data_IF_556410530833
#
_entry.id   IF_556410530833
#
_cell.length_a   1.000
_cell.length_b   1.000
_cell.length_c   1.000
_cell.angle_alpha   90.00
_cell.angle_beta   90.00
_cell.angle_gamma   90.00
#
_symmetry.space_group_name_H-M   'P 1'
#
loop_
_entity.id
_entity.type
_entity.pdbx_description
1 polymer ?
#
# COMPACT_ATOMS: atom_id res chain seq x y z
N UNK A 1 -37.11 16.43 1.69
CA UNK A 1 -37.34 16.14 0.72
C UNK A 1 -35.82 15.33 0.28
N UNK A 2 -36.25 13.87 0.69
CA UNK A 2 -35.34 12.41 0.78
C UNK A 2 -34.26 12.68 -0.64
N UNK A 3 -32.71 13.34 0.02
CA UNK A 3 -32.20 12.85 -0.75
C UNK A 3 -31.15 11.05 -0.29
N UNK A 4 -32.26 10.20 0.39
CA UNK A 4 -31.95 9.25 0.58
C UNK A 4 -31.29 8.31 -0.14
N UNK A 5 -31.96 7.96 -1.59
CA UNK A 5 -31.71 6.83 -2.31
C UNK A 5 -30.45 7.36 -3.35
N UNK A 6 -29.27 7.85 -3.49
CA UNK A 6 -28.75 7.71 -4.55
C UNK A 6 -26.87 7.19 -4.31
N UNK A 7 -26.28 7.36 -3.10
CA UNK A 7 -24.97 7.00 -3.61
C UNK A 7 -24.31 5.50 -3.28
N UNK A 8 -24.95 5.03 -2.22
CA UNK A 8 -24.86 3.78 -1.61
C UNK A 8 -25.11 2.79 -2.75
N UNK A 9 -25.91 2.10 -3.60
CA UNK A 9 -25.75 1.23 -4.50
C UNK A 9 -24.52 1.36 -5.75
N UNK A 10 -23.93 2.65 -6.00
CA UNK A 10 -22.96 2.78 -6.67
C UNK A 10 -21.49 2.37 -6.03
N UNK A 11 -21.66 3.23 -4.77
CA UNK A 11 -20.52 2.39 -3.78
C UNK A 11 -19.93 1.49 -3.37
N UNK A 12 -21.04 0.35 -3.49
CA UNK A 12 -20.83 -0.99 -3.15
C UNK A 12 -20.25 -1.35 -4.47
N UNK A 13 -20.55 -1.13 -5.50
CA UNK A 13 -20.26 -1.90 -7.08
C UNK A 13 -18.90 -1.40 -7.33
N UNK A 14 -18.51 -0.12 -6.91
CA UNK A 14 -17.41 -0.07 -6.71
C UNK A 14 -15.96 -0.56 -6.01
N UNK A 15 -17.00 -0.75 -5.21
CA UNK A 15 -15.75 -1.77 -3.75
C UNK A 15 -15.96 -3.05 -4.42
N UNK A 16 -16.46 -3.72 -5.09
CA UNK A 16 -16.81 -5.09 -5.79
C UNK A 16 -15.68 -5.06 -6.48
N UNK A 17 -15.99 -3.59 -7.70
CA UNK A 17 -14.78 -3.54 -8.92
C UNK A 17 -13.02 -3.40 -8.20
N UNK A 18 -12.73 -2.50 -7.49
CA UNK A 18 -11.80 -2.25 -7.17
C UNK A 18 -11.30 -3.65 -6.08
N UNK A 19 -11.85 -4.33 -5.53
CA UNK A 19 -11.36 -5.62 -4.74
C UNK A 19 -11.19 -6.44 -6.02
N UNK A 20 -11.54 -6.91 -7.19
CA UNK A 20 -11.36 -7.87 -7.48
C UNK A 20 -10.00 -6.98 -8.32
N UNK A 21 -9.77 -5.92 -8.97
CA UNK A 21 -9.01 -4.90 -9.35
C UNK A 21 -7.21 -5.57 -8.73
N UNK A 22 -7.54 -4.92 -7.48
CA UNK A 22 -6.55 -5.25 -6.91
C UNK A 22 -5.83 -6.71 -6.01
N UNK A 23 -6.98 -7.56 -5.67
CA UNK A 23 -6.67 -9.02 -5.89
C UNK A 23 -5.89 -9.38 -7.27
N UNK A 24 -5.97 -8.84 -8.46
CA UNK A 24 -5.94 -9.53 -9.81
C UNK A 24 -3.72 -9.05 -9.83
N UNK A 25 -3.89 -7.77 -9.38
CA UNK A 25 -2.40 -6.47 -9.35
C UNK A 25 -1.42 -7.45 -8.23
N UNK A 26 -2.35 -7.41 -7.55
CA UNK A 26 -1.50 -8.31 -6.03
C UNK A 26 -1.28 -9.45 -6.36
N UNK A 27 -1.98 -10.26 -6.63
CA UNK A 27 -1.54 -11.67 -7.38
C UNK A 27 -0.39 -11.51 -8.20
N UNK A 28 -0.06 -11.03 -9.23
CA UNK A 28 0.51 -10.23 -10.34
C UNK A 28 1.94 -9.83 -9.35
N UNK A 29 1.98 -9.24 -8.97
CA UNK A 29 3.24 -8.83 -7.87
C UNK A 29 3.57 -9.43 -7.07
N UNK A 30 3.02 -10.18 -6.79
CA UNK A 30 3.36 -11.35 -5.65
C UNK A 30 3.61 -12.67 -7.04
N UNK A 31 3.23 -12.82 -7.93
CA UNK A 31 3.98 -13.66 -8.95
C UNK A 31 5.51 -13.39 -9.62
N UNK A 32 5.75 -12.07 -9.68
CA UNK A 32 6.77 -11.06 -9.94
C UNK A 32 8.00 -11.15 -8.96
N UNK A 33 7.60 -11.16 -7.13
CA UNK A 33 8.72 -11.14 -6.67
C UNK A 33 8.76 -12.63 -5.82
N UNK A 34 10.11 -13.33 -6.84
CA UNK A 34 10.20 -14.43 -5.98
C UNK A 34 11.22 -14.77 -5.12
N UNK A 35 10.95 -13.35 -4.00
CA UNK A 35 12.11 -13.90 -2.77
C UNK A 35 10.80 -14.17 -2.11
N UNK A 36 9.93 -14.25 -2.03
CA UNK A 36 8.29 -14.70 -0.61
C UNK A 36 8.32 -16.27 -1.29
N UNK A 37 8.26 -16.61 -2.45
CA UNK A 37 8.02 -17.56 -3.02
C UNK A 37 9.09 -18.79 -2.08
N UNK A 38 10.03 -19.02 -2.15
CA UNK A 38 11.31 -19.22 -1.29
C UNK A 38 10.97 -18.78 0.36
N UNK A 39 10.33 -18.06 0.89
CA UNK A 39 10.17 -17.90 2.17
C UNK A 39 8.77 -19.05 2.63
N UNK A 40 8.08 -18.96 1.86
CA UNK A 40 6.89 -19.94 2.05
C UNK A 40 6.97 -21.12 1.59
N UNK A 41 8.29 -21.88 0.94
CA UNK A 41 8.68 -22.90 0.87
C UNK A 41 9.41 -23.45 2.16
N UNK A 42 10.08 -22.43 3.18
CA UNK A 42 10.82 -22.67 3.96
C UNK A 42 10.34 -22.96 5.73
N UNK A 43 9.05 -22.91 5.78
CA UNK A 43 7.84 -22.62 6.67
C UNK A 43 7.41 -24.55 6.54
N UNK A 44 7.69 -24.83 5.08
CA UNK A 44 6.99 -26.34 5.29
C UNK A 44 7.47 -27.42 5.31
N UNK A 45 8.54 -27.47 5.72
CA UNK A 45 9.75 -29.05 6.18
C UNK A 45 8.85 -30.47 6.29
N UNK A 46 8.86 -31.11 5.42
CA UNK A 46 8.73 -32.12 5.36
C UNK A 46 6.95 -32.55 5.20
N UNK A 47 6.93 -32.69 3.72
CA UNK A 47 6.02 -33.82 2.93
C UNK A 47 5.93 -33.56 1.37
N UNK A 48 6.62 -34.84 0.51
CA UNK A 48 6.16 -35.78 -0.28
C UNK A 48 5.93 -34.70 -1.67
N UNK A 49 6.58 -34.74 -2.81
CA UNK A 49 6.28 -34.51 -4.17
C UNK A 49 4.86 -34.66 -4.23
N UNK A 50 3.81 -34.04 -4.37
CA UNK A 50 3.24 -33.90 -5.62
C UNK A 50 2.68 -33.04 -6.32
N UNK A 51 2.20 -32.77 -7.62
CA UNK A 51 2.03 -31.64 -8.55
C UNK A 51 0.76 -31.04 -8.01
N UNK A 52 0.20 -30.50 -6.74
CA UNK A 52 -1.04 -29.63 -6.03
C UNK A 52 -0.48 -28.31 -5.72
N UNK A 53 1.43 -28.30 -5.58
CA UNK A 53 1.26 -27.39 -4.34
C UNK A 53 1.40 -25.66 -4.63
N UNK A 54 1.01 -25.49 -5.92
CA UNK A 54 0.72 -24.07 -6.32
C UNK A 54 -0.68 -23.12 -5.97
N UNK A 55 -1.19 -24.15 -6.32
CA UNK A 55 -2.51 -23.47 -5.66
C UNK A 55 -3.23 -23.69 -4.47
N UNK A 56 -1.94 -24.48 -3.37
CA UNK A 56 -2.36 -24.08 -1.99
C UNK A 56 -1.62 -22.74 -1.67
N UNK A 57 -0.64 -22.38 -1.92
CA UNK A 57 0.02 -21.68 -2.08
C UNK A 57 -0.17 -19.75 -2.33
N UNK A 58 -1.12 -20.17 -3.10
CA UNK A 58 -1.90 -18.81 -3.81
C UNK A 58 -3.20 -18.76 -2.75
N UNK A 59 -3.96 -19.86 -2.71
CA UNK A 59 -5.13 -20.01 -1.72
C UNK A 59 -4.67 -19.06 0.04
N UNK A 60 -3.74 -19.41 0.36
CA UNK A 60 -2.86 -18.97 1.49
C UNK A 60 -2.39 -17.46 1.24
N UNK A 61 -1.76 -17.08 0.73
CA UNK A 61 -1.67 -15.28 0.46
C UNK A 61 -3.06 -14.80 0.01
N UNK A 62 -3.90 -15.48 -0.67
CA UNK A 62 -5.24 -14.61 -0.51
C UNK A 62 -5.71 -14.79 0.87
N UNK A 63 -5.78 -15.87 1.37
CA UNK A 63 -6.41 -16.10 3.02
C UNK A 63 -5.92 -14.81 3.77
N UNK A 64 -4.67 -14.76 3.90
CA UNK A 64 -4.00 -14.02 4.42
C UNK A 64 -3.88 -12.26 4.31
N UNK A 65 -3.85 -11.85 2.70
CA UNK A 65 -4.42 -10.79 2.24
C UNK A 65 -5.51 -10.28 3.15
N UNK A 66 -6.58 -10.71 2.55
CA UNK A 66 -8.38 -10.91 3.41
C UNK A 66 -7.96 -10.24 4.86
N UNK A 67 -7.35 -11.13 5.71
CA UNK A 67 -7.36 -10.86 7.15
C UNK A 67 -6.49 -9.96 7.32
N UNK A 68 -5.79 -9.35 7.16
CA UNK A 68 -4.60 -8.03 6.55
C UNK A 68 -5.84 -6.93 6.53
N UNK A 69 -6.53 -7.05 5.04
CA UNK A 69 -7.39 -5.93 5.30
C UNK A 69 -8.43 -6.17 5.94
N UNK A 70 -9.19 -7.40 6.08
CA UNK A 70 -10.38 -7.08 7.59
C UNK A 70 -9.77 -5.77 8.67
N UNK A 71 -8.15 -6.39 9.54
CA UNK A 71 -7.84 -5.60 9.91
C UNK A 71 -7.63 -4.24 9.88
N UNK A 72 -6.69 -4.28 8.54
CA UNK A 72 -6.90 -2.58 8.56
C UNK A 72 -8.29 -2.41 8.07
N UNK A 73 -9.16 -2.50 7.75
CA UNK A 73 -10.63 -2.16 7.91
C UNK A 73 -11.02 -1.53 9.16
N UNK A 74 -10.64 -2.41 10.39
CA UNK A 74 -11.20 -2.03 11.75
C UNK A 74 -10.23 -0.92 12.00
N UNK A 75 -9.24 -0.49 11.43
CA UNK A 75 -8.31 -0.05 11.76
C UNK A 75 -8.73 1.27 11.34
N UNK A 76 -8.67 1.91 10.18
CA UNK A 76 -9.75 2.76 9.69
C UNK A 76 -10.91 3.13 9.92
N UNK A 77 -11.62 1.86 10.36
CA UNK A 77 -12.89 2.67 10.95
C UNK A 77 -12.75 3.30 11.95
N UNK A 78 -12.17 2.90 13.13
CA UNK A 78 -11.74 3.76 14.39
C UNK A 78 -11.19 4.73 14.45
N UNK A 79 -10.27 4.73 13.03
CA UNK A 79 -9.54 5.97 12.75
C UNK A 79 -10.62 7.36 12.40
N UNK A 80 -11.59 6.89 11.41
CA UNK A 80 -12.45 7.58 10.76
C UNK A 80 -13.79 8.57 11.94
N UNK A 81 -13.75 7.27 13.16
CA UNK A 81 -14.65 7.33 14.53
C UNK A 81 -14.13 8.73 15.30
N UNK A 82 -12.59 8.55 15.51
CA UNK A 82 -11.78 9.41 15.93
C UNK A 82 -11.86 10.95 15.53
N UNK A 83 -11.91 10.65 14.14
CA UNK A 83 -11.93 12.34 13.63
C UNK A 83 -13.52 12.86 13.29
N UNK A 84 -14.33 12.10 13.89
CA UNK A 84 -15.82 12.69 14.29
C UNK A 84 -16.91 12.46 13.08
N UNK A 85 -16.22 10.94 12.77
CA UNK A 85 -17.16 10.55 11.89
C UNK A 85 -18.57 9.53 12.59
N UNK A 86 -19.82 9.77 12.07
CA UNK A 86 -21.04 9.29 13.08
C UNK A 86 -20.68 7.86 12.99
N UNK A 87 -21.10 7.44 14.57
CA UNK A 87 -20.76 6.16 15.09
C UNK A 87 -22.66 5.58 14.63
N UNK A 88 -23.51 5.90 14.69
CA UNK A 88 -24.84 5.42 15.10
C UNK A 88 -25.55 5.64 13.73
N UNK A 89 -25.55 7.03 13.34
CA UNK A 89 -26.42 7.91 12.15
C UNK A 89 -25.74 7.38 10.88
N UNK A 90 -24.34 7.61 10.72
CA UNK A 90 -24.01 6.63 9.48
C UNK A 90 -23.04 5.66 9.71
N UNK A 91 -23.06 5.25 10.37
CA UNK A 91 -22.07 3.36 10.74
C UNK A 91 -21.64 3.21 9.17
N UNK A 92 -22.71 2.65 8.48
CA UNK A 92 -23.05 1.89 7.40
C UNK A 92 -21.93 2.59 5.74
N UNK A 93 -22.32 4.13 5.92
CA UNK A 93 -21.28 4.54 5.18
C UNK A 93 -19.66 4.93 5.84
N UNK A 94 -19.64 4.92 7.09
CA UNK A 94 -18.38 5.35 7.95
C UNK A 94 -17.94 3.84 7.55
N UNK A 95 -18.43 2.34 7.46
CA UNK A 95 -17.80 1.34 7.45
C UNK A 95 -17.15 1.20 5.68
N UNK A 96 -18.27 1.62 5.08
CA UNK A 96 -17.98 1.65 3.83
C UNK A 96 -16.21 2.36 3.22
N UNK A 97 -16.05 3.43 3.69
CA UNK A 97 -15.14 4.45 3.74
C UNK A 97 -14.24 3.53 4.22
N UNK A 98 -14.49 2.79 5.04
CA UNK A 98 -12.93 2.04 6.53
C UNK A 98 -12.58 0.88 5.12
N UNK A 99 -13.51 -0.11 4.77
CA UNK A 99 -13.30 -0.66 3.48
C UNK A 99 -12.51 -0.33 2.40
N UNK A 100 -13.09 1.30 1.89
CA UNK A 100 -12.15 1.60 0.69
C UNK A 100 -10.85 2.12 1.19
N UNK A 101 -10.70 2.37 2.10
CA UNK A 101 -9.07 2.81 2.40
C UNK A 101 -8.35 1.71 2.81
N UNK A 102 -9.00 0.66 3.57
CA UNK A 102 -8.35 -0.31 3.48
C UNK A 102 -7.95 -1.16 2.43
N UNK A 103 -8.65 -1.63 1.43
CA UNK A 103 -8.51 -1.65 0.05
C UNK A 103 -7.36 -1.08 -0.67
N UNK A 104 -7.25 0.32 -0.60
CA UNK A 104 -6.26 0.96 -0.97
C UNK A 104 -5.43 1.52 -0.77
N UNK A 105 -4.77 0.85 0.82
CA UNK A 105 -3.75 1.05 1.93
C UNK A 105 -3.63 -0.43 2.15
N UNK A 106 -3.96 -1.58 2.69
CA UNK A 106 -3.44 -2.55 3.66
C UNK A 106 -3.35 -3.49 2.83
N UNK A 107 -4.50 -3.88 1.69
CA UNK A 107 -4.79 -4.89 1.11
C UNK A 107 -4.01 -4.86 0.33
N UNK A 108 -3.28 -4.10 -0.59
CA UNK A 108 -2.25 -3.95 -1.92
C UNK A 108 -1.07 -4.70 -1.43
N UNK A 109 -0.36 -4.07 -0.24
CA UNK A 109 0.91 -3.79 0.71
C UNK A 109 1.16 -5.10 0.86
N UNK A 110 -0.42 -6.37 1.63
CA UNK A 110 -0.37 -7.56 1.97
C UNK A 110 0.12 -8.56 1.49
N UNK A 111 0.66 -8.41 -0.18
CA UNK A 111 0.86 -9.40 -1.15
C UNK A 111 2.64 -9.30 -0.76
N UNK A 112 3.36 -8.29 -0.62
CA UNK A 112 4.05 -8.10 -0.27
C UNK A 112 4.71 -8.32 1.50
N UNK A 113 4.43 -7.57 2.16
CA UNK A 113 4.83 -7.67 3.16
C UNK A 113 4.14 -8.68 4.41
N UNK A 114 3.21 -9.47 3.66
CA UNK A 114 2.43 -10.40 4.79
C UNK A 114 2.42 -10.45 5.97
N UNK A 115 2.39 -11.39 6.54
CA UNK A 115 2.03 -11.43 8.16
C UNK A 115 3.16 -10.49 9.21
N UNK A 116 4.27 -10.49 8.50
CA UNK A 116 5.51 -9.60 8.84
C UNK A 116 5.29 -8.72 10.06
N UNK A 117 4.97 -8.66 11.27
CA UNK A 117 4.59 -7.20 12.19
C UNK A 117 5.66 -6.34 11.92
N UNK A 118 7.07 -6.90 11.80
CA UNK A 118 8.69 -6.18 12.08
C UNK A 118 8.28 -5.22 10.81
N UNK A 119 8.07 -5.82 9.64
CA UNK A 119 8.08 -5.33 8.04
C UNK A 119 6.91 -3.78 8.26
N UNK A 120 5.91 -4.67 8.48
CA UNK A 120 4.61 -3.47 8.67
C UNK A 120 4.96 -1.93 9.84
N UNK A 121 5.56 -2.47 10.93
CA UNK A 121 5.95 -1.70 11.90
C UNK A 121 7.43 -0.61 11.38
N UNK A 122 8.49 -1.62 10.78
CA UNK A 122 9.22 -0.83 10.38
C UNK A 122 8.71 0.52 9.47
N UNK A 123 7.82 0.17 8.18
CA UNK A 123 7.38 1.22 7.35
C UNK A 123 6.67 1.62 7.95
N UNK A 124 5.89 1.67 8.83
CA UNK A 124 4.91 2.52 9.05
C UNK A 124 5.03 3.46 10.30
N UNK A 125 5.64 2.88 11.37
CA UNK A 125 6.12 3.31 12.56
C UNK A 125 7.71 4.18 12.24
N UNK A 126 8.51 3.70 11.85
CA UNK A 126 9.93 3.73 11.77
C UNK A 126 10.18 5.01 10.65
N UNK A 127 8.43 5.03 9.54
CA UNK A 127 9.14 5.76 8.55
C UNK A 127 10.57 5.21 7.31
N UNK A 128 10.95 3.73 7.80
CA UNK A 128 12.44 3.20 6.74
C UNK A 128 11.83 2.25 6.13
N UNK A 129 11.03 2.17 5.07
CA UNK A 129 11.05 0.93 4.05
C UNK A 129 13.00 0.64 3.60
N UNK A 130 13.03 -0.61 3.97
CA UNK A 130 14.37 -1.67 3.60
C UNK A 130 14.37 -1.76 1.87
N UNK A 131 13.18 -1.76 0.97
CA UNK A 131 13.10 -1.98 0.04
C UNK A 131 12.12 -0.97 -1.03
N UNK A 132 12.83 -0.97 -2.42
CA UNK A 132 12.50 0.15 -3.17
C UNK A 132 10.74 -0.31 -3.36
N UNK A 133 10.09 -1.70 -3.40
CA UNK A 133 8.79 -2.24 -3.75
C UNK A 133 8.28 -1.48 -2.15
N UNK A 134 8.66 -1.30 -0.56
CA UNK A 134 7.98 -1.30 0.81
C UNK A 134 7.82 -0.03 0.38
N UNK A 135 8.71 0.84 -0.49
CA UNK A 135 8.85 2.42 -0.85
C UNK A 135 7.93 2.85 -1.53
N UNK A 136 7.67 2.16 -2.24
CA UNK A 136 6.33 2.53 -3.11
C UNK A 136 4.99 2.44 -2.46
N UNK A 137 4.41 1.33 -1.84
CA UNK A 137 3.31 1.28 -1.28
C UNK A 137 3.10 2.17 0.23
N UNK A 138 4.27 2.54 0.80
CA UNK A 138 4.69 3.30 1.82
C UNK A 138 3.65 4.85 1.28
N UNK A 139 4.60 5.20 0.32
CA UNK A 139 3.92 6.08 -0.72
C UNK A 139 2.82 6.44 -1.09
N UNK A 140 2.35 5.29 -1.82
CA UNK A 140 0.71 4.65 -2.26
C UNK A 140 -0.34 5.07 -1.13
N UNK A 141 -0.44 4.41 0.29
CA UNK A 141 -0.70 4.48 1.24
C UNK A 141 -0.54 6.05 1.76
N UNK A 142 0.31 6.54 2.05
CA UNK A 142 0.75 7.69 2.90
C UNK A 142 -0.82 8.97 2.33
N UNK A 143 -0.23 8.79 0.61
CA UNK A 143 -0.99 9.91 0.14
C UNK A 143 -2.21 9.34 0.06
N UNK A 144 -2.99 8.17 -0.14
CA UNK A 144 -4.16 7.85 0.23
C UNK A 144 -4.98 8.36 1.54
N UNK A 145 -4.36 8.15 2.81
CA UNK A 145 -4.87 8.53 3.36
C UNK A 145 -5.16 9.79 4.06
N UNK A 146 -3.86 10.42 3.62
CA UNK A 146 -3.84 12.17 3.65
C UNK A 146 -4.83 12.62 2.50
N UNK A 147 -5.41 12.45 1.06
CA UNK A 147 -6.34 12.45 0.34
C UNK A 147 -7.79 12.54 0.76
N UNK A 148 -8.05 11.19 1.73
CA UNK A 148 -8.65 11.22 2.57
C UNK A 148 -9.37 12.45 3.42
N UNK A 149 -8.33 12.50 3.98
CA UNK A 149 -8.52 13.55 4.90
C UNK A 149 -8.82 15.39 4.54
N UNK A 150 -8.20 15.36 3.34
CA UNK A 150 -8.09 16.67 2.61
C UNK A 150 -9.45 16.42 1.68
N UNK A 151 -10.33 15.50 1.54
CA UNK A 151 -11.71 15.35 0.94
C UNK A 151 -12.40 15.49 2.58
N UNK A 152 -12.38 15.66 3.21
CA UNK A 152 -13.16 15.57 4.66
C UNK A 152 -13.09 17.34 5.28
N UNK A 153 -11.97 18.14 4.61
CA UNK A 153 -12.16 19.63 4.83
C UNK A 153 -13.63 20.36 3.86
N UNK A 154 -13.82 19.68 2.82
CA UNK A 154 -15.22 20.00 2.10
C UNK A 154 -16.43 19.98 2.61
N UNK A 155 -16.44 19.12 3.71
CA UNK A 155 -17.74 18.28 4.08
C UNK A 155 -18.30 19.64 4.51
N UNK A 156 -17.75 20.20 5.74
CA UNK A 156 -18.38 21.75 6.34
C UNK A 156 -18.07 23.20 5.28
N UNK A 157 -17.76 22.96 4.35
CA UNK A 157 -18.48 23.70 3.38
C UNK A 157 -19.75 23.87 2.94
N UNK A 158 -20.07 24.97 3.32
CA UNK A 158 -22.16 25.03 3.36
C UNK A 158 -22.27 25.34 1.65
N UNK A 159 -21.80 24.20 0.78
CA UNK A 159 -22.19 24.51 -0.88
C UNK A 159 -23.01 23.90 -1.20
N UNK A 160 -24.12 22.89 0.15
CA UNK A 160 -25.03 22.06 -0.47
C UNK A 160 -25.47 21.50 -1.66
N UNK A 161 -23.89 20.86 -2.17
CA UNK A 161 -24.09 19.71 -3.35
C UNK A 161 -24.34 18.60 -3.11
N UNK A 162 -24.83 17.45 -3.88
CA UNK A 162 -25.22 16.09 -3.88
C UNK A 162 -23.72 15.63 -3.51
N UNK A 163 -22.35 16.00 -3.93
CA UNK A 163 -21.40 15.36 -3.90
C UNK A 163 -20.46 15.51 -2.70
N UNK A 164 -21.14 16.94 -1.70
CA UNK A 164 -20.51 17.35 -0.33
C UNK A 164 -21.10 16.31 0.44
N UNK A 165 -22.03 15.09 0.21
CA UNK A 165 -22.79 14.21 1.24
C UNK A 165 -21.57 13.47 1.87
N UNK A 166 -21.51 12.74 3.05
CA UNK A 166 -20.88 11.82 3.69
C UNK A 166 -20.86 10.29 3.13
N UNK A 167 -19.89 9.61 2.73
CA UNK A 167 -18.35 9.70 2.50
C UNK A 167 -18.12 10.08 1.46
N UNK A 168 -18.93 10.52 -0.11
CA UNK A 168 -18.21 11.05 -0.83
C UNK A 168 -16.76 11.77 -0.98
N UNK A 169 -16.95 12.94 -0.61
CA UNK A 169 -15.60 13.66 -1.02
C UNK A 169 -14.54 12.71 -0.57
N UNK A 170 -14.36 12.34 1.04
CA UNK A 170 -13.15 11.45 1.04
C UNK A 170 -13.06 10.21 0.66
N UNK A 171 -13.94 10.05 -0.23
CA UNK A 171 -13.92 8.67 -1.38
C UNK A 171 -12.93 8.70 -2.56
N UNK A 172 -12.93 10.03 -3.25
CA UNK A 172 -12.52 10.87 -4.43
C UNK A 172 -11.62 11.77 -3.66
N UNK A 173 -11.22 12.16 -2.76
CA UNK A 173 -9.52 12.65 -2.12
C UNK A 173 -8.76 11.62 -2.07
N UNK A 174 -9.38 10.49 -1.20
CA UNK A 174 -8.32 9.01 -1.19
C UNK A 174 -8.12 8.38 -3.12
N UNK A 175 -9.49 7.97 -3.74
CA UNK A 175 -8.72 7.69 -5.10
C UNK A 175 -7.86 8.67 -5.58
N UNK A 176 -8.05 9.99 -5.72
CA UNK A 176 -7.20 10.61 -6.66
C UNK A 176 -5.62 10.94 -5.85
N UNK A 177 -5.36 10.67 -4.45
CA UNK A 177 -4.32 10.87 -3.91
C UNK A 177 -3.77 9.36 -4.10
N UNK A 178 -4.59 8.32 -4.38
CA UNK A 178 -3.99 7.07 -4.67
C UNK A 178 -3.50 6.67 -5.95
N UNK A 179 -4.13 7.61 -7.08
CA UNK A 179 -3.41 7.76 -8.31
C UNK A 179 -1.74 8.17 -8.33
N UNK A 180 -2.15 9.59 -7.22
CA UNK A 180 -0.76 10.33 -7.37
C UNK A 180 0.05 9.46 -6.32
N UNK A 181 0.06 9.23 -5.34
CA UNK A 181 0.55 8.16 -4.42
C UNK A 181 1.36 6.65 -5.69
N UNK A 182 0.53 6.12 -5.98
CA UNK A 182 1.50 4.90 -6.97
C UNK A 182 2.40 5.98 -8.06
N UNK A 183 1.75 6.90 -8.47
CA UNK A 183 3.28 7.31 -9.33
C UNK A 183 4.06 8.19 -8.87
N UNK A 184 4.14 8.82 -7.48
CA UNK A 184 5.07 9.15 -6.69
C UNK A 184 5.75 7.84 -6.64
N UNK A 185 5.20 6.90 -5.94
CA UNK A 185 6.14 5.53 -5.75
C UNK A 185 6.47 5.08 -6.67
N UNK A 186 5.98 5.08 -7.94
CA UNK A 186 6.87 4.55 -9.21
C UNK A 186 8.45 5.18 -9.43
N UNK A 187 8.36 6.48 -9.03
CA UNK A 187 9.57 7.59 -8.96
C UNK A 187 10.28 7.18 -8.35
N UNK A 188 9.75 7.47 -7.02
CA UNK A 188 10.66 6.84 -6.16
C UNK A 188 11.47 5.50 -5.88
N UNK A 189 10.74 4.36 -6.29
CA UNK A 189 11.27 2.99 -6.38
C UNK A 189 12.01 3.30 -7.66
N UNK A 190 12.14 3.58 -8.60
CA UNK A 190 13.15 3.70 -9.64
C UNK A 190 14.54 4.52 -9.39
N UNK A 191 14.07 5.90 -8.85
CA UNK A 191 15.16 6.40 -8.12
C UNK A 191 16.15 5.68 -7.35
N UNK A 192 15.53 4.97 -5.90
CA UNK A 192 16.18 4.21 -4.94
C UNK A 192 16.81 2.97 -5.68
N UNK A 193 16.34 2.35 -6.91
CA UNK A 193 16.53 1.34 -7.72
C UNK A 193 17.90 1.57 -8.46
N UNK A 194 17.87 3.08 -8.88
CA UNK A 194 19.44 3.55 -9.48
C UNK A 194 20.87 3.70 -8.99
N UNK A 195 20.35 4.50 -7.49
CA UNK A 195 21.22 4.44 -6.48
C UNK A 195 21.43 3.61 -5.95
N UNK A 196 20.59 2.38 -5.75
CA UNK A 196 21.77 1.22 -5.09
C UNK A 196 22.56 0.49 -6.62
N UNK A 197 22.44 0.76 -7.74
CA UNK A 197 23.60 0.16 -9.00
C UNK A 197 24.00 1.20 -8.97
N UNK A 198 24.37 2.31 -8.63
CA UNK A 198 25.35 3.25 -8.76
C UNK A 198 26.21 3.07 -7.40
N UNK A 199 25.96 2.70 -6.85
CA UNK A 199 26.72 2.29 -5.55
C UNK A 199 27.15 0.69 -6.08
N UNK A 200 27.19 -0.33 -6.28
CA UNK A 200 27.60 -1.25 -6.92
C UNK A 200 28.53 -1.00 -7.60
N UNK A 201 28.47 0.07 -9.10
CA UNK A 201 29.57 0.12 -10.23
C UNK A 201 30.13 1.22 -9.36
N UNK A 202 30.37 1.43 -7.92
CA UNK A 202 31.59 2.11 -7.26
C UNK A 202 31.58 3.85 -8.28
N UNK A 203 30.82 3.90 -9.05
CA UNK A 203 30.53 5.73 -9.74
C UNK A 203 29.47 6.54 -8.50
N UNK A 204 30.53 6.83 -7.23
CA UNK A 204 29.92 7.51 -6.39
C UNK A 204 30.21 9.49 -6.95
N UNK A 205 29.39 9.89 -6.74
CA UNK A 205 30.08 11.74 -7.31
C UNK A 205 30.63 12.29 -5.98
N UNK A 206 31.86 12.23 -7.03
CA UNK A 206 33.03 12.61 -6.07
C UNK A 206 34.19 12.01 -5.93
N UNK A 207 34.77 11.01 -6.84
CA UNK A 207 36.25 10.69 -5.99
C UNK A 207 36.99 10.52 -7.71
N UNK A 208 36.90 11.42 -8.60
CA UNK A 208 37.54 12.31 -9.78
C UNK A 208 38.70 12.94 -8.98
N UNK A 209 39.90 12.89 -9.06
CA UNK A 209 41.02 13.40 -8.90
C UNK A 209 41.40 12.76 -7.60
N UNK A 210 42.51 11.71 -6.83
CA UNK A 210 43.31 11.76 -6.50
C UNK A 210 43.91 9.82 -5.92
N UNK A 211 44.09 9.61 -7.21
CA UNK A 211 45.61 8.14 -6.59
C UNK A 211 46.25 8.37 -7.99
N UNK A 212 46.67 9.02 -8.55
CA UNK A 212 48.15 9.27 -9.21
C UNK A 212 49.09 10.00 -8.79
N UNK A 213 49.92 9.09 -7.98
CA UNK A 213 51.26 9.85 -7.03
C UNK A 213 51.61 9.16 -6.24
N UNK A 214 51.82 7.97 -6.24
CA UNK A 214 52.90 7.49 -4.83
C UNK A 214 53.16 5.99 -4.92
N UNK A 215 54.16 5.94 -6.14
CA UNK A 215 54.92 4.98 -6.32
C UNK A 215 56.41 4.91 -7.01
N UNK A 216 57.31 5.68 -6.49
CA UNK A 216 58.54 5.79 -6.35
C UNK A 216 59.23 5.68 -4.83
N UNK A 217 59.93 5.04 -4.69
CA UNK A 217 60.93 4.85 -4.06
C UNK A 217 60.91 3.97 -2.41
N UNK A 218 61.72 3.05 -2.87
CA UNK A 218 62.49 2.30 -1.85
C UNK A 218 63.16 1.42 -2.22
N UNK A 219 64.16 1.64 -2.98
CA UNK A 219 65.60 0.59 -3.63
C UNK A 219 66.89 1.33 -2.59
N UNK A 220 67.21 1.28 -1.42
CA UNK A 220 68.79 1.45 -1.28
C UNK A 220 68.38 0.33 0.43
#
# INVERSE_FOLDING_TARGET
MTLQNAPLPSLSWSLVTLFGLQTVLGLVQWRLHPSRQAASTDKGVKKSSSSGDSSSSVFSVLNTSIAIGAVGTLICHIFAVLFGAGIFNQAKETSQLAVYLSLLTFYPASFILGTDLKSWLRIFVHNSPGTYTEAAFYCQGMMTIFGAWLGSIVIPLDWDRPWQAWPVPCVLGAFMFYCIGTVVGLVVSIVMRQRAARSEFGIGPGTGTAQAGSKKNKSE
#
